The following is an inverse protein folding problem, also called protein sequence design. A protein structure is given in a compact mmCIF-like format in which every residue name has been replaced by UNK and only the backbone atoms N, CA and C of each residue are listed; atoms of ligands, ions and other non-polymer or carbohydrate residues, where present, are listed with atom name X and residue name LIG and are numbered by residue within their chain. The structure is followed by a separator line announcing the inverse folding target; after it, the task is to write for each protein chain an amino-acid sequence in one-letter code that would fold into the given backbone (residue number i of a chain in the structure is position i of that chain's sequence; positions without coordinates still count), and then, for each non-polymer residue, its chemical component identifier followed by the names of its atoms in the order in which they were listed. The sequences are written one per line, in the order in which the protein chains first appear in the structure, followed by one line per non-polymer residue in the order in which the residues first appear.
data_IF_597431187358
#
_entry.id   IF_597431187358
#
_cell.length_a   1.000
_cell.length_b   1.000
_cell.length_c   1.000
_cell.angle_alpha   90.00
_cell.angle_beta   90.00
_cell.angle_gamma   90.00
#
_symmetry.space_group_name_H-M   'P 1'
#
loop_
_entity.id
_entity.type
_entity.pdbx_description
1 polymer ?
#
# COMPACT_ATOMS: atom_id res chain seq x y z
N UNK A 1 -19.45 -2.85 23.27
CA UNK A 1 -18.51 -3.37 22.89
C UNK A 1 -18.34 -3.80 21.13
N UNK A 2 -19.72 -4.01 20.47
CA UNK A 2 -19.97 -3.99 19.35
C UNK A 2 -19.39 -3.02 18.56
N UNK A 3 -20.55 -2.21 19.21
CA UNK A 3 -20.18 -0.61 18.51
C UNK A 3 -18.62 0.09 18.05
N UNK A 4 -17.92 -0.06 18.73
CA UNK A 4 -16.37 -0.20 18.27
C UNK A 4 -15.28 -1.40 17.99
N UNK A 5 -16.30 -2.59 17.71
CA UNK A 5 -15.38 -3.35 17.42
C UNK A 5 -16.03 -3.33 15.43
N UNK A 6 -17.38 -2.92 15.66
CA UNK A 6 -17.58 -3.10 14.12
C UNK A 6 -17.02 -1.97 13.38
N UNK A 7 -16.52 -0.77 13.27
CA UNK A 7 -15.63 0.00 12.53
C UNK A 7 -14.50 -0.90 12.34
N UNK A 8 -13.56 -1.14 13.23
CA UNK A 8 -12.44 -1.88 13.34
C UNK A 8 -12.71 -3.13 12.28
N UNK A 9 -13.27 -3.82 12.70
CA UNK A 9 -13.41 -5.48 12.06
C UNK A 9 -13.90 -4.85 10.40
N UNK A 10 -14.93 -3.50 10.07
CA UNK A 10 -15.44 -3.34 8.84
C UNK A 10 -13.69 -2.80 8.09
N UNK A 11 -13.01 -1.91 8.52
CA UNK A 11 -11.69 -1.80 8.01
C UNK A 11 -10.54 -2.28 7.94
N UNK A 12 -10.91 -3.60 8.73
CA UNK A 12 -9.23 -4.36 8.81
C UNK A 12 -10.49 -5.80 7.65
N UNK A 13 -11.48 -5.77 7.25
CA UNK A 13 -11.85 -6.78 6.16
C UNK A 13 -11.78 -5.78 4.92
N UNK A 14 -12.08 -4.77 4.61
CA UNK A 14 -11.99 -3.93 3.15
C UNK A 14 -10.24 -4.12 3.40
N UNK A 15 -9.18 -3.80 4.08
CA UNK A 15 -7.86 -3.76 4.21
C UNK A 15 -7.31 -5.07 3.99
N UNK A 16 -8.06 -6.56 4.13
CA UNK A 16 -7.65 -7.31 3.78
C UNK A 16 -8.63 -7.60 2.18
N UNK A 17 -9.54 -7.18 1.74
CA UNK A 17 -10.26 -7.29 0.33
C UNK A 17 -9.08 -6.27 -0.05
N UNK A 18 -8.58 -5.45 -0.25
CA UNK A 18 -7.86 -4.23 -0.75
C UNK A 18 -6.49 -5.32 -1.37
N UNK A 19 -6.06 -6.16 -0.01
CA UNK A 19 -4.80 -7.02 -0.78
C UNK A 19 -4.85 -8.36 -1.27
N UNK A 20 -5.73 -8.86 -0.94
CA UNK A 20 -6.77 -10.33 -1.72
C UNK A 20 -7.68 -10.39 -2.72
N UNK A 21 -8.15 -9.51 -3.11
CA UNK A 21 -8.81 -9.02 -4.15
C UNK A 21 -8.63 -9.34 -5.27
N UNK A 22 -7.53 -8.78 -5.55
CA UNK A 22 -6.97 -8.67 -6.82
C UNK A 22 -6.79 -9.94 -7.32
N UNK A 23 -6.48 -10.61 -6.65
CA UNK A 23 -6.25 -12.10 -6.90
C UNK A 23 -7.41 -13.16 -6.96
N UNK A 24 -8.49 -12.86 -6.32
CA UNK A 24 -9.20 -13.47 -6.85
C UNK A 24 -10.62 -12.88 -8.06
N UNK A 25 -10.26 -11.63 -7.91
CA UNK A 25 -10.77 -10.72 -9.69
C UNK A 25 -10.41 -11.20 -10.97
N UNK A 26 -8.98 -11.58 -10.46
CA UNK A 26 -7.46 -12.44 -11.69
C UNK A 26 -8.47 -13.36 -12.15
N UNK A 27 -8.99 -14.55 -10.92
CA UNK A 27 -9.49 -15.35 -11.11
C UNK A 27 -10.70 -15.86 -12.51
N UNK A 28 -11.51 -14.80 -11.65
CA UNK A 28 -13.14 -14.84 -12.07
C UNK A 28 -13.17 -13.84 -12.98
N UNK A 29 -12.35 -12.81 -13.67
CA UNK A 29 -12.26 -12.11 -14.80
C UNK A 29 -11.56 -12.38 -15.99
N UNK A 30 -10.67 -13.68 -15.64
CA UNK A 30 -10.02 -14.13 -17.44
C UNK A 30 -10.64 -15.52 -17.43
N UNK A 31 -10.27 -15.37 -18.74
CA UNK A 31 -10.83 -17.17 -19.16
C UNK A 31 -10.03 -17.95 -18.07
N UNK A 32 -10.68 -19.29 -17.83
CA UNK A 32 -10.00 -19.76 -17.45
C UNK A 32 -9.18 -20.69 -17.43
N UNK A 33 -9.09 -20.80 -18.81
CA UNK A 33 -7.65 -21.19 -19.60
C UNK A 33 -6.72 -20.51 -19.48
N UNK A 34 -6.34 -19.27 -19.64
CA UNK A 34 -5.28 -17.85 -19.33
C UNK A 34 -4.96 -17.50 -17.36
N UNK A 35 -6.51 -17.59 -17.10
CA UNK A 35 -6.49 -17.50 -15.41
C UNK A 35 -5.72 -17.99 -14.51
N UNK A 36 -5.32 -19.10 -14.80
CA UNK A 36 -3.89 -20.11 -13.73
C UNK A 36 -2.45 -19.77 -13.84
N UNK A 37 -2.17 -18.97 -15.74
CA UNK A 37 -0.96 -18.65 -15.55
C UNK A 37 -0.58 -17.44 -15.04
N UNK A 38 -1.76 -16.27 -15.43
CA UNK A 38 -1.55 -15.19 -15.30
C UNK A 38 -1.50 -14.75 -13.60
N UNK A 39 -2.41 -15.69 -12.68
CA UNK A 39 -2.23 -15.72 -11.14
C UNK A 39 -0.85 -16.06 -10.82
N UNK A 40 -0.43 -16.98 -11.65
CA UNK A 40 0.70 -17.44 -11.11
C UNK A 40 1.81 -16.30 -11.22
N UNK A 41 1.75 -15.78 -12.44
CA UNK A 41 3.02 -14.88 -12.53
C UNK A 41 2.61 -13.60 -11.95
N UNK A 42 1.34 -13.01 -11.37
CA UNK A 42 1.16 -11.84 -10.65
C UNK A 42 1.49 -12.12 -9.39
N UNK A 43 1.60 -13.53 -8.96
CA UNK A 43 1.70 -14.73 -7.53
C UNK A 43 3.56 -14.13 -7.41
N UNK A 44 3.98 -14.62 -8.64
CA UNK A 44 5.70 -14.46 -8.88
C UNK A 44 6.24 -13.15 -8.90
N UNK A 45 5.78 -11.99 -9.31
CA UNK A 45 6.32 -10.82 -8.73
C UNK A 45 5.78 -10.29 -8.03
N UNK A 46 4.58 -9.92 -7.51
CA UNK A 46 4.85 -9.91 -5.89
C UNK A 46 5.84 -10.44 -4.93
N UNK A 47 6.05 -11.85 -4.99
CA UNK A 47 7.08 -12.46 -4.20
C UNK A 47 8.07 -11.07 -4.43
N UNK A 48 8.31 -10.73 -5.42
CA UNK A 48 9.24 -10.13 -5.71
C UNK A 48 9.47 -8.78 -4.51
N UNK A 49 7.82 -8.35 -4.77
CA UNK A 49 7.76 -7.02 -3.99
C UNK A 49 7.30 -7.37 -2.26
N UNK A 50 7.93 -8.46 -1.98
CA UNK A 50 7.70 -8.93 -0.12
C UNK A 50 8.15 -8.57 0.47
N UNK A 51 9.64 -7.94 -0.09
CA UNK A 51 10.73 -7.11 0.65
C UNK A 51 10.12 -5.68 1.39
N UNK A 52 9.58 -5.09 0.51
CA UNK A 52 9.10 -3.52 0.71
C UNK A 52 7.73 -3.96 1.99
N UNK A 53 6.72 -4.67 1.30
CA UNK A 53 5.67 -4.99 1.91
C UNK A 53 6.00 -5.46 3.60
N UNK A 54 6.73 -6.01 4.00
CA UNK A 54 7.23 -6.73 5.04
C UNK A 54 7.56 -5.45 5.68
N UNK A 55 8.62 -4.63 4.85
CA UNK A 55 9.33 -3.46 5.72
C UNK A 55 8.02 -2.41 6.46
N UNK A 56 7.28 -2.05 5.49
CA UNK A 56 6.37 -1.53 5.72
C UNK A 56 5.11 -2.19 6.94
N UNK A 57 5.11 -3.32 6.93
CA UNK A 57 4.54 -3.75 7.96
C UNK A 57 4.85 -4.01 9.42
N UNK A 58 6.43 -4.25 8.84
CA UNK A 58 7.22 -4.20 10.47
C UNK A 58 7.64 -2.23 10.71
N UNK A 59 7.52 -1.57 10.13
CA UNK A 59 7.25 0.05 10.33
C UNK A 59 5.81 -0.03 11.03
N UNK A 60 4.88 -0.53 10.32
CA UNK A 60 3.58 -0.30 10.78
C UNK A 60 3.68 -0.49 12.30
N UNK A 61 3.82 -1.62 12.62
CA UNK A 61 4.11 -2.66 13.84
C UNK A 61 4.72 -1.93 14.67
N UNK A 62 5.55 -1.20 14.60
CA UNK A 62 7.01 -0.36 15.42
C UNK A 62 6.28 1.38 15.71
N UNK A 63 5.86 1.62 14.32
CA UNK A 63 5.35 3.02 14.22
C UNK A 63 4.08 3.38 15.05
N UNK A 64 2.73 2.39 15.50
CA UNK A 64 1.84 2.85 15.90
C UNK A 64 2.29 2.63 17.88
N UNK A 65 2.62 2.09 18.15
CA UNK A 65 3.17 2.35 20.18
C UNK A 65 4.12 3.23 19.61
N UNK A 66 5.17 3.97 18.65
CA UNK A 66 5.63 4.68 19.36
C UNK A 66 5.06 6.30 18.83
N UNK A 67 4.06 6.17 18.16
CA UNK A 67 3.46 7.56 17.81
C UNK A 67 2.71 7.57 18.87
N UNK A 68 1.44 6.81 19.37
CA UNK A 68 0.99 6.91 21.02
C UNK A 68 1.76 6.90 22.22
N UNK A 69 2.95 6.31 22.03
CA UNK A 69 3.60 6.92 23.38
C UNK A 69 4.21 8.27 23.38
N UNK A 70 4.49 8.77 22.17
CA UNK A 70 4.82 10.33 22.23
C UNK A 70 4.03 11.29 21.49
N UNK A 71 2.64 10.99 21.50
CA UNK A 71 1.50 12.12 21.76
C UNK A 71 1.69 12.98 22.99
N UNK A 72 2.22 12.41 24.03
CA UNK A 72 1.95 13.26 25.24
C UNK A 72 3.09 14.40 25.18
N UNK A 73 4.14 14.03 24.24
CA UNK A 73 5.40 15.23 24.10
C UNK A 73 5.29 16.46 23.36
N UNK A 74 5.44 17.57 24.15
CA UNK A 74 4.98 18.68 23.14
C UNK A 74 5.81 19.38 21.95
N UNK A 75 6.58 18.19 21.27
CA UNK A 75 7.19 18.07 20.01
C UNK A 75 6.92 17.09 19.18
N UNK A 76 5.67 16.21 19.61
CA UNK A 76 4.91 15.19 18.98
C UNK A 76 5.22 15.34 17.33
N UNK A 77 4.66 16.32 16.64
CA UNK A 77 4.81 17.18 15.67
C UNK A 77 5.85 16.63 14.61
N UNK A 78 7.00 17.33 15.26
CA UNK A 78 8.54 17.71 14.63
C UNK A 78 9.12 15.85 14.75
N UNK A 79 8.74 15.43 15.35
CA UNK A 79 9.46 13.84 15.48
C UNK A 79 8.49 12.68 14.25
N UNK A 80 6.84 12.99 14.16
CA UNK A 80 6.16 12.55 13.31
C UNK A 80 6.76 12.96 11.82
N UNK A 81 7.33 13.95 11.51
CA UNK A 81 7.96 14.66 10.39
C UNK A 81 9.26 14.06 9.68
N UNK A 82 9.84 13.80 11.18
CA UNK A 82 11.52 13.10 10.92
C UNK A 82 11.10 11.78 10.49
N UNK A 83 10.39 11.08 11.36
CA UNK A 83 9.97 9.55 11.05
C UNK A 83 9.76 9.34 9.55
N UNK A 84 8.33 10.19 9.12
CA UNK A 84 8.28 10.17 7.82
C UNK A 84 9.43 10.40 6.77
N UNK A 85 9.81 11.41 7.20
CA UNK A 85 11.43 11.66 6.26
C UNK A 85 12.24 10.34 6.22
N UNK A 86 12.51 9.86 7.23
CA UNK A 86 13.28 8.29 6.93
C UNK A 86 12.81 7.37 6.95
N UNK A 87 11.38 6.87 6.71
CA UNK A 87 10.49 5.95 6.45
C UNK A 87 10.47 6.21 4.83
N UNK A 88 10.12 7.53 4.15
CA UNK A 88 10.56 7.64 2.73
C UNK A 88 12.12 7.61 2.14
N UNK A 89 13.35 7.80 3.29
CA UNK A 89 14.44 7.39 2.67
C UNK A 89 14.67 6.26 2.44
N UNK A 90 14.64 5.21 3.27
CA UNK A 90 14.73 3.75 3.29
C UNK A 90 13.76 2.96 2.76
N UNK A 91 12.41 3.12 2.53
CA UNK A 91 12.11 2.77 1.45
C UNK A 91 12.01 3.17 -0.19
N UNK A 92 12.42 4.73 -0.33
CA UNK A 92 13.19 4.89 -1.32
C UNK A 92 14.89 4.04 -1.96
N UNK A 93 15.70 3.67 -0.85
CA UNK A 93 16.83 2.99 -1.00
C UNK A 93 16.28 1.49 -0.92
N UNK A 94 15.30 0.58 -0.62
CA UNK A 94 14.79 -0.53 -0.85
C UNK A 94 14.44 -0.51 -2.25
N UNK A 95 13.34 0.36 -2.66
CA UNK A 95 13.39 0.79 -4.34
C UNK A 95 14.47 0.66 -5.19
N UNK A 96 14.91 1.63 -5.19
CA UNK A 96 16.08 1.64 -5.86
C UNK A 96 17.07 0.23 -5.76
N UNK A 97 17.61 -0.41 -4.71
CA UNK A 97 18.25 -1.46 -4.35
C UNK A 97 17.64 -2.48 -5.23
N UNK A 98 15.73 -2.73 -4.78
CA UNK A 98 15.26 -4.13 -6.03
C UNK A 98 15.29 -3.70 -7.23
N UNK A 99 15.48 -2.59 -8.16
CA UNK A 99 15.52 -2.24 -9.51
C UNK A 99 16.96 -2.23 -9.95
N UNK A 100 17.96 -2.12 -9.04
CA UNK A 100 19.39 -2.14 -9.56
C UNK A 100 19.64 -3.53 -9.44
N UNK A 101 19.57 -4.74 -8.87
CA UNK A 101 19.54 -6.09 -8.49
C UNK A 101 18.03 -6.69 -9.34
N UNK A 102 17.32 -6.02 -10.32
CA UNK A 102 16.37 -6.69 -10.87
C UNK A 102 16.77 -7.97 -11.40
N UNK A 103 17.80 -7.80 -12.46
CA UNK A 103 18.48 -9.43 -12.96
C UNK A 103 18.83 -10.35 -12.11
N UNK A 104 19.21 -9.94 -10.66
CA UNK A 104 19.20 -11.15 -9.81
C UNK A 104 17.90 -11.38 -8.99
N UNK A 105 17.35 -10.39 -8.67
CA UNK A 105 16.22 -10.37 -7.87
C UNK A 105 15.41 -11.60 -8.73
N UNK A 106 15.05 -11.32 -10.13
CA UNK A 106 14.02 -12.25 -11.17
C UNK A 106 14.58 -13.76 -11.06
N UNK A 107 15.64 -13.99 -10.83
CA UNK A 107 16.37 -15.20 -10.84
C UNK A 107 15.92 -16.27 -9.66
N UNK A 108 15.29 -15.68 -8.32
CA UNK A 108 14.29 -16.23 -7.19
C UNK A 108 12.99 -16.52 -8.20
N UNK A 109 12.63 -16.51 -8.70
CA UNK A 109 11.31 -16.82 -9.55
C UNK A 109 11.97 -17.87 -10.41
N UNK A 110 11.54 -18.76 -10.54
CA UNK A 110 11.46 -19.99 -11.49
C UNK A 110 11.24 -19.71 -13.22
N UNK A 111 11.99 -20.11 -14.01
CA UNK A 111 12.43 -19.23 -15.22
C UNK A 111 10.92 -19.55 -15.74
N UNK A 112 9.97 -20.51 -15.91
CA UNK A 112 8.47 -20.09 -16.66
C UNK A 112 7.80 -19.17 -16.47
N UNK A 113 8.28 -18.35 -15.08
CA UNK A 113 7.55 -16.75 -14.65
C UNK A 113 8.48 -15.59 -15.42
N UNK A 114 9.52 -15.99 -16.13
CA UNK A 114 9.65 -15.04 -16.67
C UNK A 114 9.71 -14.55 -17.47
N UNK A 115 8.83 -13.41 -17.59
CA UNK A 115 8.06 -12.36 -18.64
C UNK A 115 8.34 -11.33 -18.72
N UNK A 116 9.00 -10.90 -19.41
CA UNK A 116 9.37 -9.30 -20.10
C UNK A 116 8.22 -8.38 -19.19
N UNK A 117 6.52 -8.66 -19.21
CA UNK A 117 6.11 -7.47 -18.43
C UNK A 117 6.29 -7.38 -16.81
N UNK A 118 7.47 -8.64 -16.78
CA UNK A 118 7.40 -8.35 -14.98
C UNK A 118 8.65 -6.99 -14.45
N UNK A 119 9.20 -6.77 -15.55
CA UNK A 119 10.03 -5.50 -15.35
C UNK A 119 9.05 -4.48 -15.17
N UNK A 120 8.20 -4.23 -15.52
CA UNK A 120 6.97 -2.88 -15.69
C UNK A 120 6.11 -3.39 -14.22
N UNK A 121 6.26 -4.67 -13.82
CA UNK A 121 4.95 -4.57 -12.98
C UNK A 121 5.57 -4.64 -11.53
N UNK A 122 6.73 -5.05 -11.23
CA UNK A 122 7.90 -5.47 -9.86
C UNK A 122 8.11 -3.48 -9.47
N UNK A 123 8.42 -2.70 -10.37
CA UNK A 123 8.46 -1.07 -9.78
C UNK A 123 6.78 -1.12 -9.10
N UNK A 124 6.19 -0.65 -10.59
CA UNK A 124 4.62 -0.75 -9.74
C UNK A 124 4.04 -1.29 -8.55
N UNK A 125 4.29 -2.67 -8.62
CA UNK A 125 4.18 -3.14 -7.26
C UNK A 125 4.73 -2.72 -6.09
N UNK A 126 6.45 -2.09 -6.00
CA UNK A 126 7.03 -1.76 -5.16
C UNK A 126 6.44 -0.19 -4.80
N UNK A 127 6.33 0.98 -5.76
CA UNK A 127 5.44 1.96 -5.67
C UNK A 127 4.29 1.96 -4.92
N UNK A 128 3.20 0.84 -5.46
CA UNK A 128 2.31 0.53 -4.21
C UNK A 128 2.47 0.40 -3.58
N UNK A 129 3.36 -0.78 -3.14
CA UNK A 129 3.57 -0.90 -1.26
C UNK A 129 4.23 0.38 -0.78
N UNK A 130 5.34 1.07 -1.33
CA UNK A 130 5.77 2.52 -0.49
C UNK A 130 4.25 3.54 -0.38
N UNK A 131 3.12 3.85 -1.43
CA UNK A 131 2.38 4.64 -1.08
C UNK A 131 1.53 4.23 0.04
N UNK A 132 1.43 2.85 0.36
CA UNK A 132 0.63 2.01 1.19
C UNK A 132 1.68 2.50 2.76
N UNK A 133 2.92 2.25 2.81
CA UNK A 133 3.17 2.55 4.08
C UNK A 133 2.89 3.92 4.12
N UNK A 134 3.36 4.91 2.67
CA UNK A 134 2.94 6.53 3.46
C UNK A 134 1.65 6.81 4.37
N UNK A 135 0.36 6.00 3.47
CA UNK A 135 -0.78 5.68 4.07
C UNK A 135 -0.63 5.42 5.61
N UNK A 136 -0.14 4.38 6.15
CA UNK A 136 0.10 4.13 7.31
C UNK A 136 0.62 5.42 8.18
N UNK A 137 1.59 5.37 7.69
CA UNK A 137 2.33 6.97 8.37
C UNK A 137 1.31 8.12 8.48
N UNK A 138 0.56 8.34 7.19
CA UNK A 138 -0.30 9.53 7.94
C UNK A 138 -1.53 8.96 8.48
N UNK A 139 -2.22 7.68 8.64
CA UNK A 139 -3.68 6.87 9.03
C UNK A 139 -3.45 7.16 10.52
N UNK A 140 -2.20 7.74 11.26
CA UNK A 140 -2.32 7.28 12.44
C UNK A 140 -3.12 8.42 13.50
N UNK A 141 -3.14 9.83 12.52
CA UNK A 141 -3.57 10.68 13.06
C UNK A 141 -5.16 10.50 13.30
N UNK A 142 -5.34 9.56 12.18
CA UNK A 142 -7.25 9.06 12.86
C UNK A 142 -7.43 8.40 14.39
N UNK A 143 -6.74 7.23 14.57
CA UNK A 143 -6.42 6.64 16.01
C UNK A 143 -6.20 7.53 16.69
N UNK A 144 -5.36 8.83 16.95
CA UNK A 144 -4.80 9.66 17.64
C UNK A 144 -6.37 10.60 17.97
N UNK A 145 -6.93 10.76 17.02
CA UNK A 145 -7.64 12.23 17.48
C UNK A 145 -9.29 11.21 17.84
N UNK A 146 -8.95 10.22 18.12
CA UNK A 146 -10.18 9.08 18.70
C UNK A 146 -11.59 8.73 17.75
N UNK A 147 -11.06 9.39 16.27
CA UNK A 147 -11.91 9.49 14.90
C UNK A 147 -11.79 8.27 13.95
N UNK A 148 -11.77 6.99 14.93
CA UNK A 148 -11.56 5.64 13.97
C UNK A 148 -12.90 5.67 13.07
N UNK A 149 -14.36 5.99 13.10
CA UNK A 149 -14.91 6.12 11.81
C UNK A 149 -14.23 6.81 10.17
N UNK A 150 -13.31 7.42 10.37
CA UNK A 150 -12.87 8.04 9.36
C UNK A 150 -11.70 6.99 9.09
N UNK A 151 -11.18 6.25 9.97
CA UNK A 151 -10.50 4.81 9.13
C UNK A 151 -11.02 4.10 8.27
N UNK A 152 -12.53 3.66 8.92
CA UNK A 152 -13.55 3.03 8.18
C UNK A 152 -13.89 3.99 7.07
N UNK A 153 -14.21 4.76 6.77
CA UNK A 153 -14.46 5.53 5.39
C UNK A 153 -13.24 5.41 4.47
N UNK A 154 -11.80 5.27 4.86
CA UNK A 154 -10.73 5.70 4.26
C UNK A 154 -10.51 4.36 3.74
N UNK A 155 -10.72 2.70 4.57
CA UNK A 155 -10.70 1.70 4.18
C UNK A 155 -11.57 1.13 3.12
N UNK A 156 -13.28 1.77 3.00
CA UNK A 156 -14.51 1.83 2.11
C UNK A 156 -13.91 2.40 1.12
N UNK A 157 -13.61 3.30 0.99
CA UNK A 157 -13.07 4.18 -0.53
C UNK A 157 -12.18 3.13 -0.63
N UNK A 158 -11.02 2.77 0.15
CA UNK A 158 -10.12 2.33 -0.62
C UNK A 158 -10.66 0.73 -1.43
N UNK A 159 -11.31 -0.11 -1.08
CA UNK A 159 -12.04 -1.22 -1.19
C UNK A 159 -12.95 -0.99 -2.39
N UNK A 160 -13.71 -0.21 -2.51
CA UNK A 160 -14.28 0.71 -3.68
C UNK A 160 -13.66 0.95 -5.10
N UNK A 161 -12.57 1.60 -4.94
CA UNK A 161 -11.53 2.08 -5.47
C UNK A 161 -10.88 1.07 -6.87
N UNK A 162 -10.30 0.16 -5.41
CA UNK A 162 -9.73 -1.37 -5.67
C UNK A 162 -10.33 -1.81 -6.88
N UNK A 163 -11.98 -2.34 -6.26
CA UNK A 163 -12.87 -2.85 -7.27
C UNK A 163 -12.68 -1.98 -8.65
N UNK A 164 -13.54 -0.81 -8.41
CA UNK A 164 -13.81 -0.49 -9.40
C UNK A 164 -12.75 -0.97 -10.90
N UNK A 165 -11.68 -0.19 -10.04
CA UNK A 165 -10.21 -0.30 -10.62
C UNK A 165 -10.09 -1.69 -11.59
N UNK A 166 -10.15 -2.52 -10.88
CA UNK A 166 -9.95 -3.73 -11.17
C UNK A 166 -10.69 -4.59 -12.10
N UNK A 167 -12.12 -3.75 -12.27
CA UNK A 167 -13.20 -4.52 -12.65
C UNK A 167 -13.29 -3.76 -13.88
N UNK A 168 -12.46 -2.73 -14.14
CA UNK A 168 -12.29 -1.49 -15.19
C UNK A 168 -10.82 -2.06 -16.18
N UNK A 169 -9.99 -2.53 -15.41
CA UNK A 169 -8.39 -2.67 -16.26
C UNK A 169 -8.51 -4.27 -16.20
N UNK A 170 -8.46 -5.29 -15.29
CA UNK A 170 -8.37 -6.61 -15.71
C UNK A 170 -9.04 -6.72 -16.82
N UNK A 171 -10.11 -6.51 -17.71
CA UNK A 171 -10.20 -7.18 -18.86
C UNK A 171 -9.68 -6.45 -20.09
N UNK A 172 -8.90 -5.80 -19.97
CA UNK A 172 -7.80 -5.09 -21.21
C UNK A 172 -6.18 -5.17 -20.93
N UNK A 173 -5.63 -5.03 -19.85
CA UNK A 173 -4.48 -5.45 -18.77
C UNK A 173 -4.08 -6.80 -18.50
N UNK A 174 -5.32 -7.59 -18.10
CA UNK A 174 -4.63 -8.69 -17.56
C UNK A 174 -4.54 -8.48 -15.75
N UNK A 175 -3.02 -9.04 -15.88
CA UNK A 175 -3.04 -9.30 -14.12
C UNK A 175 -2.18 -7.45 -14.38
N UNK A 176 -1.43 -7.09 -15.65
CA UNK A 176 -0.82 -5.74 -15.56
C UNK A 176 -1.62 -5.08 -14.97
N UNK A 177 -2.77 -4.53 -14.81
CA UNK A 177 -4.16 -3.83 -14.64
C UNK A 177 -4.13 -4.08 -13.51
N UNK A 178 -4.38 -5.30 -13.16
CA UNK A 178 -4.10 -5.41 -11.44
C UNK A 178 -3.61 -4.30 -10.78
N UNK A 179 -2.03 -4.72 -11.16
CA UNK A 179 -0.43 -3.69 -10.59
C UNK A 179 -0.82 -2.51 -10.60
N UNK A 180 -1.40 -1.92 -11.84
CA UNK A 180 -2.11 -0.39 -11.59
C UNK A 180 -2.80 -0.35 -10.94
N UNK A 181 -4.11 -0.92 -11.00
CA UNK A 181 -5.28 -0.44 -10.02
C UNK A 181 -4.93 -0.51 -8.78
N UNK A 182 -4.14 -1.70 -7.68
CA UNK A 182 -3.43 -1.08 -6.54
C UNK A 182 -2.64 -0.15 -6.79
N UNK A 183 -1.58 0.36 -7.13
CA UNK A 183 -1.03 1.54 -7.50
C UNK A 183 -2.02 2.64 -7.06
N UNK A 184 -3.15 2.69 -8.42
CA UNK A 184 -3.89 4.00 -7.94
C UNK A 184 -4.75 3.50 -6.79
N UNK A 185 -5.16 3.00 -6.47
CA UNK A 185 -5.62 2.75 -4.90
C UNK A 185 -4.62 3.48 -4.16
N UNK A 186 -3.62 2.90 -3.44
CA UNK A 186 -2.92 3.35 -2.76
C UNK A 186 -2.76 4.64 -2.89
N UNK A 187 -2.03 5.06 -4.18
CA UNK A 187 -1.95 6.36 -4.15
C UNK A 187 -3.14 7.24 -4.24
N UNK A 188 -4.77 7.04 -4.13
CA UNK A 188 -5.68 8.25 -3.93
C UNK A 188 -5.73 7.89 -2.49
N UNK A 189 -5.45 6.62 -1.45
CA UNK A 189 -5.57 6.34 -0.14
C UNK A 189 -4.46 7.62 0.48
N UNK A 190 -3.96 7.47 0.28
CA UNK A 190 -2.59 8.34 1.05
C UNK A 190 -2.61 9.98 0.40
N UNK A 191 -3.39 10.14 -1.06
CA UNK A 191 -3.37 11.44 -0.98
C UNK A 191 -4.77 11.95 -0.45
N UNK A 192 -5.72 11.52 -0.14
CA UNK A 192 -7.37 11.50 0.82
C UNK A 192 -6.37 11.67 2.07
N UNK A 193 -5.74 10.72 2.99
CA UNK A 193 -5.21 10.55 3.85
C UNK A 193 -4.64 11.91 4.57
N UNK A 194 -3.75 12.62 3.22
CA UNK A 194 -3.01 13.44 3.58
C UNK A 194 -3.47 14.73 3.79
N UNK A 195 -4.42 14.93 2.56
CA UNK A 195 -5.35 16.00 2.80
C UNK A 195 -6.31 16.43 4.02
N UNK A 196 -7.47 14.79 4.26
CA UNK A 196 -7.68 15.07 5.50
C UNK A 196 -6.97 14.97 6.61
N UNK A 197 -6.20 14.91 6.74
CA UNK A 197 -4.77 14.80 7.72
C UNK A 197 -4.33 16.60 8.03
N UNK A 198 -3.90 17.13 6.72
CA UNK A 198 -3.42 18.61 6.84
C UNK A 198 -4.87 19.42 7.41
N UNK A 199 -6.37 18.82 7.11
CA UNK A 199 -7.31 19.77 7.64
C UNK A 199 -7.96 19.58 8.74
N UNK A 200 -7.61 18.11 9.31
CA UNK A 200 -7.96 18.13 10.87
C UNK A 200 -6.87 18.09 12.07
N UNK A 201 -5.91 17.75 11.58
CA UNK A 201 -4.20 17.48 12.36
C UNK A 201 -3.71 18.19 11.41
N UNK A 202 -3.26 19.51 11.69
CA UNK A 202 -1.90 20.15 10.57
C UNK A 202 -0.75 19.91 11.29
N UNK A 203 -0.11 19.01 10.27
CA UNK A 203 1.25 18.56 10.87
C UNK A 203 2.16 19.37 9.71
N UNK A 204 2.95 19.77 9.97
CA UNK A 204 4.10 20.34 9.16
C UNK A 204 5.09 19.74 8.50
N UNK A 205 4.53 19.02 7.39
CA UNK A 205 5.05 17.63 6.72
C UNK A 205 6.03 18.52 5.69
N UNK A 206 6.98 18.60 5.28
CA UNK A 206 8.36 19.40 4.64
C UNK A 206 8.31 18.47 3.36
N UNK A 207 6.80 19.16 2.94
CA UNK A 207 6.53 18.31 0.98
C UNK A 207 7.41 19.01 0.24
N UNK A 208 8.33 19.79 0.33
CA UNK A 208 9.14 20.56 -0.66
C UNK A 208 10.51 19.90 -0.61
N UNK A 209 10.85 19.12 0.09
CA UNK A 209 11.90 18.21 0.57
C UNK A 209 11.32 17.14 0.02
N UNK A 210 10.54 16.11 0.33
CA UNK A 210 10.72 14.68 -0.11
C UNK A 210 9.51 14.92 -1.50
N UNK A 211 9.31 15.84 -2.34
CA UNK A 211 9.17 15.69 -3.91
C UNK A 211 10.50 16.22 -4.78
N UNK A 212 11.50 16.38 -4.09
CA UNK A 212 12.76 16.59 -5.01
C UNK A 212 13.79 15.47 -4.71
#
# INVERSE_FOLDING_TARGET
MMVYALPLMVAGLAGITNETIDRILLQYLLPADISASEIGLYSAFYKLSIIMTLFVQTFRFAAEPFFFSQEKERNAKQVYAQVMKYFSIVTAFIFLSVMIYYDVVKQFIGSSFHDERGAIIVPILLLANLFLGLYYNLSVWYKLTEKTQYGAYMSLLGATITVVLNLALIPYLGFVGSAWATLCCYFLMAVCSYFLGQKHYPIPYPLKRISL
#
